data_IF_953695371182
#
_entry.id   IF_953695371182
#
_cell.length_a   1.000
_cell.length_b   1.000
_cell.length_c   1.000
_cell.angle_alpha   90.00
_cell.angle_beta   90.00
_cell.angle_gamma   90.00
#
_symmetry.space_group_name_H-M   'P 1'
#
loop_
_entity.id
_entity.type
_entity.pdbx_description
1 polymer ?
#
# COMPACT_ATOMS: atom_id res chain seq x y z
N UNK A 1 16.78 9.23 5.62
CA UNK A 1 18.10 9.64 6.73
C UNK A 1 18.38 8.07 6.97
N UNK A 2 19.75 8.04 7.40
CA UNK A 2 20.01 6.56 8.11
C UNK A 2 19.72 6.73 9.22
N UNK A 3 18.92 5.71 9.78
CA UNK A 3 18.22 5.33 11.12
C UNK A 3 19.21 4.16 11.18
N UNK A 4 20.55 4.47 12.26
CA UNK A 4 21.59 4.06 12.68
C UNK A 4 21.42 3.06 14.00
N UNK A 5 20.11 3.12 14.73
CA UNK A 5 19.82 2.08 15.40
C UNK A 5 18.93 1.66 15.20
N UNK A 6 17.83 1.71 14.14
CA UNK A 6 17.07 0.45 13.16
C UNK A 6 18.20 -0.41 12.72
N UNK A 7 19.09 -0.05 11.84
CA UNK A 7 20.17 -0.53 11.02
C UNK A 7 20.93 -1.39 11.83
N UNK A 8 21.14 -0.76 13.03
CA UNK A 8 22.41 -1.88 13.92
C UNK A 8 21.13 -2.66 14.74
N UNK A 9 19.64 -2.58 14.88
CA UNK A 9 18.77 -3.66 15.34
C UNK A 9 18.55 -4.82 14.12
N UNK A 10 17.80 -4.00 13.12
CA UNK A 10 18.05 -5.50 12.12
C UNK A 10 19.41 -6.33 11.60
N UNK A 11 20.64 -5.52 12.08
CA UNK A 11 21.82 -6.57 12.14
C UNK A 11 21.83 -7.37 13.21
N UNK A 12 21.56 -7.39 14.27
CA UNK A 12 21.14 -8.30 14.97
C UNK A 12 20.70 -9.32 15.59
N UNK A 13 19.34 -8.80 14.59
CA UNK A 13 18.37 -9.91 14.51
C UNK A 13 18.50 -10.85 13.66
N UNK A 14 19.00 -10.05 12.51
CA UNK A 14 19.68 -11.63 10.94
C UNK A 14 20.63 -12.11 11.77
N UNK A 15 21.74 -11.72 12.38
CA UNK A 15 23.24 -12.45 13.28
C UNK A 15 22.41 -13.66 13.97
N UNK A 16 21.39 -13.61 14.84
CA UNK A 16 21.02 -13.79 15.57
C UNK A 16 20.10 -15.38 14.77
N UNK A 17 18.95 -15.11 13.63
CA UNK A 17 18.78 -15.98 13.26
C UNK A 17 19.58 -16.82 12.76
N UNK A 18 20.69 -16.11 11.98
CA UNK A 18 21.58 -17.34 10.63
C UNK A 18 21.94 -18.27 11.59
N UNK A 19 22.99 -17.68 12.86
CA UNK A 19 23.39 -18.80 13.67
C UNK A 19 22.50 -19.85 14.55
N UNK A 20 21.19 -19.58 14.29
CA UNK A 20 20.23 -20.60 14.85
C UNK A 20 19.43 -21.56 13.63
N UNK A 21 20.01 -20.77 12.28
CA UNK A 21 19.51 -21.96 11.25
C UNK A 21 20.49 -22.30 10.77
N UNK A 22 21.47 -22.13 10.70
CA UNK A 22 23.04 -22.88 10.68
C UNK A 22 22.77 -24.25 11.21
N UNK A 23 22.84 -23.81 12.38
CA UNK A 23 22.69 -25.17 13.78
C UNK A 23 21.53 -25.74 13.42
N UNK A 24 20.40 -25.40 12.83
CA UNK A 24 19.13 -26.34 12.54
C UNK A 24 19.62 -27.43 10.22
N UNK A 25 20.87 -26.90 10.23
CA UNK A 25 21.36 -27.37 9.23
C UNK A 25 20.50 -26.39 7.90
N UNK A 26 20.75 -25.60 7.91
CA UNK A 26 20.61 -24.77 6.79
C UNK A 26 21.52 -23.94 6.30
N UNK A 27 21.86 -24.47 5.11
CA UNK A 27 23.03 -23.26 4.20
C UNK A 27 22.51 -21.90 4.53
N UNK A 28 22.98 -21.08 4.87
CA UNK A 28 23.16 -19.27 4.98
C UNK A 28 24.14 -18.52 4.21
N UNK A 29 23.98 -18.45 2.99
CA UNK A 29 24.09 -16.65 2.25
C UNK A 29 24.03 -15.57 2.55
N UNK A 30 25.15 -14.30 2.53
CA UNK A 30 24.76 -13.50 2.83
C UNK A 30 24.69 -12.40 1.70
N UNK A 31 23.41 -12.27 0.32
CA UNK A 31 24.15 -11.43 -0.67
C UNK A 31 24.53 -10.15 -0.30
N UNK A 32 25.63 -9.85 -1.50
CA UNK A 32 26.64 -8.57 -1.22
C UNK A 32 25.56 -7.43 -1.76
N UNK A 33 24.53 -7.69 -2.63
CA UNK A 33 23.58 -6.53 -3.40
C UNK A 33 22.12 -6.67 -2.16
N UNK A 34 21.82 -5.05 -1.95
CA UNK A 34 20.30 -4.66 -1.27
C UNK A 34 19.65 -4.67 -1.84
N UNK A 35 19.27 -5.83 -3.54
CA UNK A 35 18.05 -5.65 -3.72
C UNK A 35 17.57 -7.47 -3.48
N UNK A 36 18.64 -8.22 -2.58
CA UNK A 36 17.91 -9.23 -1.54
C UNK A 36 17.56 -9.07 0.08
N UNK A 37 17.08 -9.62 0.72
CA UNK A 37 17.54 -9.69 2.38
C UNK A 37 18.36 -9.84 2.27
N UNK A 38 18.78 -9.26 4.03
CA UNK A 38 20.19 -9.49 4.45
C UNK A 38 21.27 -10.93 4.23
N UNK A 39 20.00 -12.61 4.23
CA UNK A 39 20.53 -13.66 4.41
C UNK A 39 19.37 -13.97 3.57
N UNK A 40 19.74 -15.36 3.06
CA UNK A 40 19.05 -16.42 2.56
C UNK A 40 19.40 -17.60 3.20
N UNK A 41 18.74 -18.96 4.15
CA UNK A 41 18.37 -19.60 4.23
C UNK A 41 18.15 -20.87 3.35
N UNK A 42 18.93 -22.16 3.41
CA UNK A 42 18.17 -22.93 2.64
C UNK A 42 18.41 -24.34 2.77
N UNK A 43 17.68 -25.36 3.06
CA UNK A 43 17.58 -26.92 3.80
C UNK A 43 16.82 -27.59 2.53
N UNK A 44 17.16 -28.56 1.91
CA UNK A 44 16.34 -29.65 0.92
C UNK A 44 15.28 -28.42 -0.12
N UNK A 45 14.29 -28.62 -0.39
CA UNK A 45 13.34 -27.46 -1.20
C UNK A 45 13.31 -26.25 -0.23
N UNK A 46 13.17 -26.34 0.80
CA UNK A 46 12.87 -25.42 2.16
C UNK A 46 13.96 -23.89 1.69
N UNK A 47 13.15 -22.90 1.15
CA UNK A 47 14.27 -21.71 0.68
C UNK A 47 13.53 -20.46 1.62
N UNK A 48 14.12 -19.62 2.34
CA UNK A 48 13.70 -18.32 2.97
C UNK A 48 14.77 -17.04 2.58
N UNK A 49 14.05 -16.21 2.77
CA UNK A 49 14.87 -14.99 2.50
C UNK A 49 14.47 -13.94 3.76
N UNK A 50 15.38 -13.74 4.90
CA UNK A 50 15.68 -13.18 6.19
C UNK A 50 15.19 -12.02 6.06
N UNK A 51 14.07 -11.49 6.64
CA UNK A 51 13.60 -10.23 7.01
C UNK A 51 13.39 -9.77 7.78
N UNK A 52 14.55 -9.28 8.42
CA UNK A 52 14.39 -8.16 10.01
C UNK A 52 13.71 -6.91 9.94
N UNK A 53 12.47 -7.36 11.06
CA UNK A 53 11.57 -5.38 11.50
C UNK A 53 11.67 -5.15 12.43
N UNK A 54 12.05 -3.98 12.51
CA UNK A 54 11.92 -3.07 13.57
C UNK A 54 10.59 -2.42 13.93
N UNK A 55 9.97 -2.09 14.49
CA UNK A 55 8.91 -1.51 14.81
C UNK A 55 8.39 -0.66 13.79
N UNK A 56 9.42 0.19 13.44
CA UNK A 56 8.91 1.25 11.67
C UNK A 56 9.23 0.50 11.28
N UNK A 57 9.51 -0.50 10.53
CA UNK A 57 9.26 -1.36 9.48
C UNK A 57 8.40 -2.56 9.70
N UNK A 58 7.14 -2.37 10.88
CA UNK A 58 6.04 -3.72 11.00
C UNK A 58 4.32 -2.82 10.50
N UNK A 59 4.92 -2.11 9.06
CA UNK A 59 3.96 -1.47 8.17
C UNK A 59 3.48 -2.18 7.27
N UNK A 60 1.95 -2.39 6.75
CA UNK A 60 1.31 -3.12 5.91
C UNK A 60 2.86 -3.11 4.34
N UNK A 61 3.05 -1.41 4.12
CA UNK A 61 3.43 -1.44 2.79
C UNK A 61 4.83 -2.37 2.98
N UNK A 62 5.96 -2.10 3.97
CA UNK A 62 7.50 -3.17 4.06
C UNK A 62 6.85 -4.39 3.84
N UNK A 63 5.65 -4.65 5.05
CA UNK A 63 5.33 -6.59 5.01
C UNK A 63 4.91 -6.67 3.73
N UNK A 64 3.73 -6.47 2.68
CA UNK A 64 3.86 -6.65 2.03
C UNK A 64 5.05 -7.07 0.80
N UNK A 65 5.90 -5.69 0.36
CA UNK A 65 7.03 -5.61 -0.47
C UNK A 65 8.05 -6.75 -0.09
N UNK A 66 8.62 -6.80 0.82
CA UNK A 66 8.97 -8.28 1.75
C UNK A 66 8.37 -9.43 0.99
N UNK A 67 7.05 -9.51 1.48
CA UNK A 67 6.56 -11.17 1.13
C UNK A 67 6.33 -11.22 -0.65
N UNK A 68 6.39 -10.20 -1.29
CA UNK A 68 6.12 -10.01 -2.72
C UNK A 68 7.47 -10.45 -3.39
N UNK A 69 8.23 -9.90 -2.51
CA UNK A 69 9.68 -10.28 -3.26
C UNK A 69 10.54 -10.97 -2.88
N UNK A 70 9.76 -11.97 -1.70
CA UNK A 70 9.95 -13.68 -1.31
C UNK A 70 9.25 -14.20 -2.04
N UNK A 71 8.20 -13.92 -2.67
CA UNK A 71 7.41 -14.98 -3.59
C UNK A 71 7.74 -15.39 -4.99
N UNK A 72 8.18 -13.52 -5.69
CA UNK A 72 8.78 -13.58 -7.02
C UNK A 72 10.27 -14.24 -7.24
N UNK A 73 11.18 -14.60 -6.28
CA UNK A 73 11.88 -15.46 -5.99
C UNK A 73 11.84 -16.57 -5.53
N UNK A 74 10.59 -17.56 -5.80
CA UNK A 74 10.43 -18.84 -5.44
C UNK A 74 10.75 -19.22 -3.62
N UNK A 75 10.40 -18.25 -3.01
CA UNK A 75 10.75 -18.49 -1.76
C UNK A 75 9.88 -17.68 -0.84
N UNK A 76 9.83 -18.27 0.89
CA UNK A 76 9.03 -17.91 1.98
C UNK A 76 9.72 -16.92 2.56
N UNK A 77 9.05 -15.76 2.87
CA UNK A 77 9.50 -14.86 3.81
C UNK A 77 9.61 -15.25 5.55
N UNK A 78 11.06 -15.34 5.84
CA UNK A 78 11.11 -15.40 7.39
C UNK A 78 10.99 -14.16 7.79
N UNK A 79 10.24 -13.96 8.71
CA UNK A 79 9.91 -12.23 9.59
C UNK A 79 10.51 -12.59 10.73
N UNK A 80 11.91 -11.52 11.11
CA UNK A 80 12.39 -11.55 12.47
C UNK A 80 12.55 -10.30 13.02
N UNK A 81 11.70 -10.53 14.42
CA UNK A 81 11.25 -9.48 14.98
C UNK A 81 11.54 -9.55 16.88
N UNK A 82 12.19 -8.66 17.36
CA UNK A 82 12.46 -8.34 18.57
C UNK A 82 12.07 -8.92 19.76
N UNK A 83 10.36 -8.55 19.63
CA UNK A 83 9.31 -8.52 20.53
C UNK A 83 8.02 -9.12 20.29
N UNK A 84 7.09 -9.60 20.61
CA UNK A 84 5.60 -10.15 20.02
C UNK A 84 4.89 -8.92 19.85
N UNK A 85 5.19 -7.54 20.38
CA UNK A 85 4.36 -6.61 19.62
C UNK A 85 4.49 -6.31 18.33
N UNK A 86 5.66 -6.12 17.85
CA UNK A 86 5.90 -6.00 16.38
C UNK A 86 5.59 -7.83 15.50
N UNK A 87 6.08 -8.60 16.39
CA UNK A 87 5.07 -9.77 16.00
C UNK A 87 3.36 -10.03 15.57
N UNK A 88 2.58 -9.36 16.91
CA UNK A 88 1.32 -9.28 16.48
C UNK A 88 1.13 -8.24 15.34
N UNK A 89 1.63 -7.05 15.25
CA UNK A 89 1.59 -6.48 13.96
C UNK A 89 1.66 -6.78 12.82
N UNK A 90 3.06 -7.74 12.12
CA UNK A 90 2.80 -8.21 11.43
C UNK A 90 2.07 -9.36 11.17
N UNK A 91 1.67 -10.26 12.24
CA UNK A 91 0.51 -11.15 11.91
C UNK A 91 -0.50 -9.99 12.12
N UNK A 92 -1.21 -9.35 12.09
CA UNK A 92 -2.53 -8.31 11.97
C UNK A 92 -2.87 -7.72 10.47
N UNK A 93 -1.16 -7.65 9.26
CA UNK A 93 -1.03 -7.84 8.08
C UNK A 93 -1.60 -8.56 7.69
N UNK A 94 -1.34 -10.36 7.71
CA UNK A 94 -0.92 -11.19 7.14
C UNK A 94 -1.84 -12.58 7.65
N UNK A 95 -2.73 -12.15 8.27
CA UNK A 95 -4.23 -13.11 8.87
C UNK A 95 -4.89 -12.59 9.19
N UNK A 96 -6.19 -13.33 9.09
CA UNK A 96 -7.65 -12.58 8.85
C UNK A 96 -8.22 -11.29 8.82
N UNK A 97 -8.34 -11.01 7.82
CA UNK A 97 -8.03 -11.35 6.23
C UNK A 97 -6.45 -11.10 6.08
N UNK A 98 -6.21 -11.98 4.86
CA UNK A 98 -4.32 -11.47 4.42
C UNK A 98 -4.21 -10.48 3.86
N UNK A 99 -3.33 -9.30 4.38
CA UNK A 99 -3.29 -7.90 3.70
C UNK A 99 -4.49 -6.91 3.22
N UNK A 100 -5.41 -7.35 3.77
CA UNK A 100 -6.53 -6.38 4.04
C UNK A 100 -6.36 -5.74 5.48
N UNK A 101 -7.20 -4.86 6.13
CA UNK A 101 -7.59 -4.11 7.26
C UNK A 101 -8.95 -5.20 7.77
N UNK A 102 -9.97 -5.12 6.79
CA UNK A 102 -10.88 -5.95 7.08
C UNK A 102 -11.87 -6.91 6.18
N UNK A 103 -12.42 -7.89 5.99
CA UNK A 103 -12.87 -8.26 4.87
C UNK A 103 -14.61 -8.67 5.75
N UNK A 104 -15.83 -8.11 5.20
CA UNK A 104 -16.85 -8.42 6.08
C UNK A 104 -17.90 -8.51 4.79
N UNK A 105 -19.08 -9.72 4.86
CA UNK A 105 -19.47 -10.32 3.84
C UNK A 105 -19.23 -9.96 2.52
N UNK A 106 -17.77 -10.65 2.16
CA UNK A 106 -17.31 -10.74 0.83
C UNK A 106 -16.97 -9.26 0.78
N UNK A 107 -16.72 -7.66 1.08
CA UNK A 107 -16.20 -7.01 0.96
C UNK A 107 -15.02 -6.30 1.77
N UNK A 108 -14.28 -5.96 0.63
CA UNK A 108 -12.58 -5.64 1.44
C UNK A 108 -12.65 -4.70 1.80
N UNK A 109 -11.86 -4.01 3.16
CA UNK A 109 -11.09 -3.25 3.09
C UNK A 109 -9.32 -3.08 3.22
N UNK A 110 -9.16 -1.81 2.49
CA UNK A 110 -7.67 -1.79 1.73
C UNK A 110 -7.01 -1.19 3.25
N UNK A 111 -5.37 -1.65 3.02
CA UNK A 111 -4.63 -0.66 3.66
C UNK A 111 -4.04 0.30 2.71
N UNK A 112 -4.06 1.89 3.30
CA UNK A 112 -3.13 2.29 2.24
C UNK A 112 -2.15 1.73 2.09
N UNK A 113 -1.63 2.26 0.81
CA UNK A 113 -0.46 1.76 0.23
C UNK A 113 0.62 3.05 -0.08
N UNK A 114 1.65 2.65 -0.16
CA UNK A 114 2.77 3.79 -0.74
C UNK A 114 2.80 4.45 -1.81
N UNK A 115 1.97 4.28 -3.05
CA UNK A 115 1.93 4.79 -4.13
C UNK A 115 0.78 6.00 -4.67
N UNK A 116 0.67 6.65 -5.61
CA UNK A 116 -0.76 7.20 -5.91
C UNK A 116 -1.33 6.77 -7.02
N UNK A 117 -2.65 7.30 -7.00
CA UNK A 117 -3.40 6.97 -8.02
C UNK A 117 -3.06 7.54 -9.19
N UNK A 118 -2.06 6.89 -10.32
CA UNK A 118 -2.41 7.33 -11.44
C UNK A 118 -3.54 7.43 -12.56
N UNK A 119 -3.79 8.69 -12.81
CA UNK A 119 -4.89 9.12 -13.68
C UNK A 119 -4.67 9.22 -15.09
N UNK A 120 -5.97 8.74 -15.52
CA UNK A 120 -6.04 8.80 -17.26
C UNK A 120 -6.49 10.60 -17.52
N UNK A 121 -5.94 11.15 -17.99
CA UNK A 121 -5.86 12.45 -18.12
C UNK A 121 -5.92 12.82 -19.75
N UNK A 122 -6.28 11.59 -20.86
CA UNK A 122 -6.31 11.68 -22.28
C UNK A 122 -7.08 12.77 -22.38
N UNK A 123 -8.43 13.22 -21.81
CA UNK A 123 -9.59 13.71 -22.40
C UNK A 123 -9.54 15.24 -21.42
N UNK A 124 -8.25 15.29 -20.73
CA UNK A 124 -8.27 16.68 -20.15
C UNK A 124 -7.23 17.70 -20.90
N UNK A 125 -7.80 18.98 -21.09
CA UNK A 125 -6.67 19.92 -21.97
C UNK A 125 -5.67 20.55 -21.14
N UNK A 126 -4.31 20.17 -21.75
CA UNK A 126 -3.21 20.64 -21.07
C UNK A 126 -3.09 19.55 -19.56
N UNK A 127 -3.17 18.47 -20.03
CA UNK A 127 -2.77 17.63 -18.84
C UNK A 127 -2.20 16.16 -19.48
N UNK A 128 -1.10 15.53 -19.19
CA UNK A 128 -0.60 14.44 -19.74
C UNK A 128 -0.36 13.41 -18.55
N UNK A 129 -0.93 12.51 -18.24
CA UNK A 129 -0.85 11.88 -16.97
C UNK A 129 -0.93 13.01 -15.52
N UNK A 130 -0.67 12.03 -14.47
CA UNK A 130 -0.60 12.62 -13.31
C UNK A 130 -1.44 12.05 -11.65
N UNK A 131 -1.29 12.55 -10.96
CA UNK A 131 -2.00 11.96 -9.47
C UNK A 131 -3.14 12.42 -8.84
N UNK A 132 -3.88 11.52 -8.64
CA UNK A 132 -4.84 11.97 -7.84
C UNK A 132 -5.05 12.65 -6.62
N UNK A 133 -5.61 13.49 -6.28
CA UNK A 133 -5.37 14.19 -4.90
C UNK A 133 -6.61 14.92 -4.85
N UNK A 134 -6.79 15.64 -3.80
CA UNK A 134 -8.37 16.45 -2.90
C UNK A 134 -8.20 17.64 -2.43
N UNK A 135 -8.44 18.48 -2.35
CA UNK A 135 -8.77 19.76 -1.10
C UNK A 135 -9.49 19.44 -0.24
N UNK A 136 -8.08 20.15 1.24
CA UNK A 136 -8.91 19.42 2.65
C UNK A 136 -10.27 20.58 2.31
N UNK A 137 -10.41 22.02 2.02
CA UNK A 137 -11.62 22.49 2.42
C UNK A 137 -12.89 21.71 1.75
N UNK A 138 -12.72 21.21 0.77
CA UNK A 138 -13.88 20.15 0.20
C UNK A 138 -14.51 19.18 1.36
N UNK A 139 -13.78 18.93 1.97
CA UNK A 139 -13.90 17.73 3.29
C UNK A 139 -14.06 18.42 4.49
N UNK A 140 -15.86 18.43 4.54
CA UNK A 140 -17.06 19.06 5.40
C UNK A 140 -16.88 18.43 6.68
N UNK A 141 -16.72 19.42 7.89
CA UNK A 141 -16.40 18.67 9.25
C UNK A 141 -15.17 18.82 9.90
N UNK A 142 -14.13 19.04 8.73
CA UNK A 142 -12.89 19.71 9.30
C UNK A 142 -13.07 20.87 9.74
N UNK A 143 -12.32 21.08 10.95
CA UNK A 143 -11.85 22.62 11.93
C UNK A 143 -10.60 22.99 10.93
N UNK A 144 -11.28 23.95 10.46
CA UNK A 144 -10.33 25.32 9.79
C UNK A 144 -9.20 25.22 10.76
N UNK A 145 -7.90 24.96 10.18
CA UNK A 145 -6.50 24.85 10.97
C UNK A 145 -6.41 23.29 11.25
N UNK A 146 -6.87 22.42 11.15
CA UNK A 146 -6.40 20.94 11.43
C UNK A 146 -4.69 20.71 10.20
N UNK A 147 -3.62 20.72 11.17
CA UNK A 147 -2.21 20.43 10.31
C UNK A 147 -2.30 19.08 10.01
N UNK A 148 -2.86 18.16 10.69
CA UNK A 148 -3.00 16.83 10.26
C UNK A 148 -3.42 16.46 8.83
N UNK A 149 -3.13 15.49 7.92
CA UNK A 149 -3.39 15.27 6.14
C UNK A 149 -4.30 14.28 7.05
N UNK A 150 -5.46 14.28 6.20
CA UNK A 150 -6.93 14.01 6.18
C UNK A 150 -6.59 12.13 6.14
N UNK A 151 -7.40 11.52 6.88
CA UNK A 151 -7.19 10.06 6.72
C UNK A 151 -8.01 8.81 5.80
N UNK A 152 -6.92 8.52 4.97
CA UNK A 152 -7.83 7.73 3.58
C UNK A 152 -8.31 6.36 3.83
N UNK A 153 -9.70 5.95 3.86
CA UNK A 153 -9.81 4.63 3.82
C UNK A 153 -10.54 4.14 2.15
N UNK A 154 -9.97 2.62 1.78
CA UNK A 154 -10.41 2.60 0.48
C UNK A 154 -11.43 1.14 1.07
N UNK A 155 -12.76 0.79 0.21
CA UNK A 155 -13.37 -0.33 0.74
C UNK A 155 -14.31 -0.66 -0.11
N UNK A 156 -14.68 -1.94 -0.53
CA UNK A 156 -15.52 -2.30 -1.23
C UNK A 156 -17.15 -2.55 -0.61
N UNK A 157 -17.98 -1.73 -1.81
CA UNK A 157 -19.38 -1.73 -1.03
C UNK A 157 -19.98 -1.98 -2.58
N UNK A 158 -21.57 -2.49 -2.46
CA UNK A 158 -22.66 -2.36 -3.41
C UNK A 158 -23.41 -1.20 -3.52
N UNK A 159 -22.67 0.19 -3.39
CA UNK A 159 -23.73 0.98 -3.65
C UNK A 159 -22.22 2.28 -4.28
N UNK A 160 -22.42 3.15 -5.21
CA UNK A 160 -24.04 3.42 -5.75
C UNK A 160 -24.28 2.11 -7.04
N UNK A 161 -25.52 1.98 -7.46
CA UNK A 161 -26.27 1.13 -8.32
C UNK A 161 -25.68 2.03 -9.61
N UNK A 162 -25.62 1.26 -10.69
CA UNK A 162 -25.66 2.16 -12.15
C UNK A 162 -24.27 2.12 -12.35
N UNK A 163 -24.10 2.87 -13.39
CA UNK A 163 -22.61 3.40 -13.46
C UNK A 163 -21.84 4.28 -12.86
N UNK A 164 -20.73 3.71 -12.91
CA UNK A 164 -19.33 4.87 -11.98
C UNK A 164 -18.25 4.65 -12.97
N UNK A 165 -17.28 5.59 -12.79
CA UNK A 165 -16.25 5.72 -13.14
C UNK A 165 -15.09 4.47 -13.11
N UNK A 166 -14.59 3.86 -14.63
CA UNK A 166 -14.15 2.49 -14.84
C UNK A 166 -13.05 2.73 -16.14
N UNK A 167 -12.11 1.71 -15.95
CA UNK A 167 -11.21 1.00 -17.18
C UNK A 167 -12.46 0.26 -18.29
N UNK A 168 -12.08 0.65 -19.95
CA UNK A 168 -12.19 -0.15 -20.71
C UNK A 168 -12.44 -1.63 -20.29
N UNK A 169 -13.92 -1.99 -20.86
CA UNK A 169 -14.15 -3.56 -20.46
C UNK A 169 -14.70 -3.86 -19.11
N UNK A 170 -14.91 -3.47 -18.40
CA UNK A 170 -15.81 -3.23 -16.87
C UNK A 170 -17.15 -3.37 -17.33
N UNK A 171 -18.28 -3.79 -17.22
CA UNK A 171 -19.76 -3.68 -17.15
C UNK A 171 -20.13 -3.24 -16.24
N UNK A 172 -20.05 -1.87 -16.00
CA UNK A 172 -20.29 -0.46 -14.56
C UNK A 172 -22.16 -0.92 -14.39
N UNK A 173 -22.87 -1.32 -15.47
CA UNK A 173 -23.99 -1.49 -15.06
C UNK A 173 -24.89 -3.19 -14.89
N UNK A 174 -24.00 -3.88 -14.91
CA UNK A 174 -23.98 -5.44 -14.83
C UNK A 174 -24.27 -5.28 -13.16
N UNK A 175 -25.73 -5.83 -12.68
CA UNK A 175 -25.90 -6.34 -11.49
C UNK A 175 -26.40 -7.96 -11.59
N UNK A 176 -26.35 -8.38 -10.43
CA UNK A 176 -26.65 -9.75 -9.84
C UNK A 176 -28.30 -9.84 -9.83
N UNK A 177 -29.00 -11.37 -9.49
CA UNK A 177 -30.04 -11.46 -9.01
C UNK A 177 -30.70 -10.55 -8.24
N UNK A 178 -29.70 -10.08 -7.04
CA UNK A 178 -29.72 -9.43 -6.01
C UNK A 178 -30.19 -8.16 -5.94
N UNK A 179 -29.98 -7.72 -7.05
CA UNK A 179 -29.87 -6.01 -7.61
C UNK A 179 -28.68 -5.59 -6.79
N UNK A 180 -27.17 -6.15 -6.38
CA UNK A 180 -26.21 -5.46 -6.35
C UNK A 180 -25.49 -5.55 -7.83
N UNK A 181 -24.23 -5.21 -7.72
CA UNK A 181 -23.25 -4.64 -8.58
C UNK A 181 -22.45 -6.04 -8.89
N UNK A 182 -22.76 -7.07 -10.37
CA UNK A 182 -21.45 -7.91 -10.11
C UNK A 182 -20.22 -7.88 -9.79
N UNK A 183 -19.82 -6.72 -10.03
CA UNK A 183 -18.28 -6.34 -9.14
C UNK A 183 -18.67 -5.37 -8.02
N UNK A 184 -18.08 -5.57 -7.34
CA UNK A 184 -17.84 -4.30 -6.10
C UNK A 184 -17.79 -2.64 -6.59
N UNK A 185 -18.06 -1.78 -5.68
CA UNK A 185 -17.48 -0.37 -6.26
C UNK A 185 -16.60 -0.32 -5.14
N UNK A 186 -15.46 0.17 -5.25
CA UNK A 186 -14.55 0.59 -4.99
C UNK A 186 -14.61 2.64 -4.63
N UNK A 187 -14.86 2.44 -3.14
CA UNK A 187 -14.98 3.52 -2.66
C UNK A 187 -13.38 4.21 -2.00
N UNK A 188 -13.20 5.16 -2.41
CA UNK A 188 -12.75 6.00 -1.51
C UNK A 188 -12.86 6.80 -0.66
N UNK A 189 -12.64 7.12 0.99
CA UNK A 189 -13.43 8.06 1.74
C UNK A 189 -12.02 8.75 2.04
N UNK A 190 -11.75 10.38 2.34
CA UNK A 190 -11.43 10.76 2.96
C UNK A 190 -12.03 11.53 4.04
N UNK A 191 -11.69 11.44 5.25
CA UNK A 191 -11.75 12.00 6.98
C UNK A 191 -13.87 11.45 6.47
N UNK A 192 -14.27 10.56 6.60
CA UNK A 192 -15.26 9.49 5.95
C UNK A 192 -15.96 10.41 4.88
N UNK A 193 -15.61 11.48 4.11
CA UNK A 193 -16.33 11.83 2.99
C UNK A 193 -16.00 10.73 1.76
N UNK A 194 -16.96 10.55 0.96
CA UNK A 194 -16.66 9.76 -0.28
C UNK A 194 -15.88 10.71 -1.14
N UNK A 195 -14.22 10.47 -1.79
CA UNK A 195 -13.67 11.41 -3.01
C UNK A 195 -13.83 10.45 -4.35
N UNK A 196 -13.46 9.56 -4.53
CA UNK A 196 -14.12 8.53 -5.32
C UNK A 196 -14.37 7.17 -5.19
N UNK A 197 -15.86 6.78 -6.54
CA UNK A 197 -16.19 5.55 -6.67
C UNK A 197 -16.16 5.11 -8.29
N UNK A 198 -15.08 3.99 -7.91
CA UNK A 198 -14.63 2.99 -9.29
C UNK A 198 -15.45 1.54 -9.49
N UNK A 199 -15.53 1.45 -10.50
CA UNK A 199 -15.74 0.15 -10.97
C UNK A 199 -14.96 -1.19 -10.57
N UNK A 200 -15.00 -1.67 -8.97
CA UNK A 200 -13.99 -2.42 -8.50
C UNK A 200 -12.38 -2.38 -9.07
N UNK A 201 -11.82 -3.01 -8.01
CA UNK A 201 -9.98 -2.66 -7.97
C UNK A 201 -9.34 -2.65 -9.44
N UNK A 202 -9.77 -3.56 -10.35
CA UNK A 202 -9.30 -3.37 -11.47
C UNK A 202 -8.93 -1.95 -12.16
N UNK A 203 -10.40 -1.34 -11.64
CA UNK A 203 -10.10 -0.07 -12.26
C UNK A 203 -9.66 1.21 -11.69
N UNK A 204 -8.87 0.40 -11.28
CA UNK A 204 -8.04 1.67 -9.85
C UNK A 204 -6.59 1.67 -10.65
N UNK A 205 -6.24 0.89 -11.74
CA UNK A 205 -4.80 0.88 -12.26
C UNK A 205 -4.70 2.20 -13.10
N UNK A 206 -5.78 2.62 -13.43
CA UNK A 206 -5.72 4.18 -14.84
C UNK A 206 -6.95 4.63 -14.20
N UNK A 207 -7.68 5.18 -13.55
CA UNK A 207 -9.19 5.22 -13.89
C UNK A 207 -9.29 6.70 -14.31
N UNK A 208 -10.45 7.20 -15.35
CA UNK A 208 -10.61 8.04 -15.80
C UNK A 208 -10.40 9.52 -14.70
N UNK A 209 -10.01 10.67 -15.61
CA UNK A 209 -10.15 11.71 -14.81
C UNK A 209 -10.80 12.13 -13.88
N UNK A 210 -12.28 12.34 -14.48
CA UNK A 210 -13.32 12.18 -13.67
C UNK A 210 -13.86 11.48 -12.77
N UNK A 211 -13.45 10.29 -12.14
CA UNK A 211 -13.11 9.60 -10.75
C UNK A 211 -12.95 10.49 -9.95
N UNK A 212 -12.27 11.46 -9.36
CA UNK A 212 -11.33 11.99 -8.55
C UNK A 212 -11.91 13.65 -9.11
N UNK A 213 -11.63 14.75 -8.12
CA UNK A 213 -12.01 16.34 -8.08
C UNK A 213 -10.72 16.80 -8.99
N UNK A 214 -9.72 16.32 -8.42
CA UNK A 214 -8.19 16.90 -9.23
C UNK A 214 -7.49 15.79 -8.83
N UNK A 215 -6.16 16.26 -10.26
CA UNK A 215 -4.98 15.72 -10.26
C UNK A 215 -3.73 16.40 -10.14
N UNK A 216 -2.64 16.33 -9.96
CA UNK A 216 -1.46 17.16 -9.86
C UNK A 216 -0.27 16.35 -10.48
N UNK A 217 0.32 17.12 -10.94
CA UNK A 217 1.66 16.17 -12.29
C UNK A 217 3.08 17.59 -11.50
N UNK A 218 4.23 16.69 -11.70
CA UNK A 218 5.28 17.49 -11.91
C UNK A 218 5.51 17.99 -12.99
N UNK A 219 5.53 19.48 -13.19
CA UNK A 219 6.11 19.64 -14.74
C UNK A 219 7.82 19.44 -15.09
N UNK A 220 7.71 18.50 -16.48
CA UNK A 220 8.89 18.46 -16.30
C UNK A 220 10.04 19.75 -16.74
N UNK A 221 9.25 20.97 -17.30
CA UNK A 221 10.47 22.13 -17.50
C UNK A 221 10.88 22.71 -16.53
N UNK A 222 9.50 23.46 -15.64
CA UNK A 222 10.22 23.90 -14.24
C UNK A 222 9.93 22.93 -12.96
N UNK A 223 9.53 22.27 -12.97
CA UNK A 223 9.67 20.95 -11.67
C UNK A 223 8.83 21.04 -10.89
N UNK A 224 8.28 22.10 -11.08
CA UNK A 224 6.83 22.31 -10.05
C UNK A 224 5.84 21.47 -10.11
N UNK A 225 4.63 21.40 -9.20
CA UNK A 225 3.61 20.59 -9.05
C UNK A 225 2.67 21.58 -9.38
N UNK A 226 1.76 20.92 -10.58
CA UNK A 226 0.49 21.90 -10.88
C UNK A 226 -0.88 21.34 -10.64
N UNK A 227 -1.55 21.14 -9.92
CA UNK A 227 -2.74 21.20 -9.62
C UNK A 227 -3.83 21.33 -10.37
N UNK A 228 -4.60 20.66 -10.97
CA UNK A 228 -5.90 20.92 -12.04
C UNK A 228 -7.26 20.15 -11.55
N UNK A 229 -8.21 20.96 -11.70
CA UNK A 229 -9.71 20.16 -12.07
C UNK A 229 -9.46 19.45 -12.91
N UNK A 230 -10.47 18.01 -12.73
CA UNK A 230 -10.47 17.04 -13.60
C UNK A 230 -11.50 17.07 -14.18
N UNK A 231 -12.46 17.80 -14.26
CA UNK A 231 -13.42 18.43 -15.01
C UNK A 231 -13.13 19.16 -15.98
N UNK A 232 -12.32 20.39 -16.36
CA UNK A 232 -11.80 20.94 -17.27
C UNK A 232 -10.62 21.15 -17.40
N UNK A 233 -9.64 20.73 -16.88
CA UNK A 233 -8.15 20.86 -17.07
C UNK A 233 -7.64 21.89 -16.48
N UNK A 234 -8.60 22.62 -15.71
CA UNK A 234 -7.83 24.29 -15.64
C UNK A 234 -6.61 24.36 -13.71
N UNK A 235 -5.61 25.07 -14.27
CA UNK A 235 -4.76 24.88 -13.36
C UNK A 235 -5.41 25.57 -11.81
N UNK A 236 -5.67 24.91 -11.16
CA UNK A 236 -5.96 26.08 -9.18
C UNK A 236 -4.92 26.05 -8.31
N UNK A 237 -3.69 24.90 -8.68
CA UNK A 237 -2.57 25.77 -7.77
C UNK A 237 -1.24 25.29 -8.37
N UNK A 238 0.12 26.06 -7.78
CA UNK A 238 1.47 25.74 -8.40
C UNK A 238 1.98 25.04 -7.51
N UNK A 239 2.32 24.02 -7.15
CA UNK A 239 3.36 23.85 -5.65
C UNK A 239 4.87 23.89 -5.90
N UNK A 240 5.38 24.08 -5.26
CA UNK A 240 7.53 24.30 -5.65
C UNK A 240 7.19 22.51 -4.75
N UNK A 241 6.50 21.92 -3.93
CA UNK A 241 6.72 20.58 -3.59
C UNK A 241 5.53 20.09 -2.55
N UNK A 242 5.72 18.88 -2.05
CA UNK A 242 4.58 18.50 -1.36
C UNK A 242 4.31 19.32 0.10
N UNK A 243 4.93 19.53 0.47
CA UNK A 243 4.86 20.34 1.36
C UNK A 243 4.16 21.90 1.64
N UNK A 244 4.79 22.39 0.28
CA UNK A 244 3.75 23.45 -0.44
C UNK A 244 2.35 22.93 -0.78
N UNK A 245 2.34 21.90 -1.05
CA UNK A 245 1.15 21.43 -1.94
C UNK A 245 -0.11 21.23 -0.56
N UNK A 246 0.00 20.70 0.42
CA UNK A 246 -0.31 20.69 1.38
C UNK A 246 -0.62 22.06 2.54
N UNK A 247 0.55 22.94 2.69
CA UNK A 247 0.19 24.36 2.66
C UNK A 247 -1.30 24.49 1.89
N UNK A 248 -1.26 24.49 0.61
CA UNK A 248 -1.85 25.09 0.04
C UNK A 248 -3.36 24.62 -0.01
N UNK A 249 -3.46 23.46 0.93
CA UNK A 249 -4.78 22.31 1.25
C UNK A 249 -5.14 21.22 0.44
N UNK A 250 -4.07 20.74 -0.88
CA UNK A 250 -3.64 20.17 -1.49
C UNK A 250 -3.21 18.84 -0.94
N UNK A 251 -3.85 17.33 -1.46
CA UNK A 251 -3.04 16.39 -0.47
C UNK A 251 -3.56 15.03 -1.37
N UNK A 252 -2.14 14.66 -1.73
CA UNK A 252 -1.86 13.54 -2.69
C UNK A 252 -3.22 12.62 -1.96
N UNK A 253 -4.25 11.45 -2.71
CA UNK A 253 -4.71 10.38 -2.28
C UNK A 253 -4.14 8.89 -2.72
N UNK A 254 -3.58 8.58 -1.22
CA UNK A 254 -2.60 7.05 -1.71
C UNK A 254 -3.48 6.53 -2.16
N UNK A 255 -2.91 5.56 -2.83
CA UNK A 255 -3.47 3.80 -4.06
C UNK A 255 -3.55 2.76 -2.89
N UNK A 256 -4.59 2.03 -2.74
CA UNK A 256 -4.98 0.78 -1.84
C UNK A 256 -3.70 0.07 -2.20
N UNK A 257 -3.07 -0.82 -0.94
CA UNK A 257 -2.98 -1.93 -1.49
C UNK A 257 -4.05 -2.82 -1.70
N UNK A 258 -3.37 -3.40 -2.85
CA UNK A 258 -5.03 -4.64 -3.40
C UNK A 258 -4.11 -5.83 -3.65
N UNK A 259 -4.33 -6.50 -2.97
CA UNK A 259 -3.62 -7.80 -2.75
C UNK A 259 -3.23 -8.31 -4.61
N UNK A 260 -3.96 -8.70 -5.13
CA UNK A 260 -4.24 -8.86 -6.12
C UNK A 260 -2.95 -8.41 -7.79
N UNK A 261 -2.98 -6.98 -7.10
CA UNK A 261 -2.23 -6.17 -7.75
C UNK A 261 -0.60 -6.47 -7.34
N UNK A 262 -0.55 -6.38 -6.17
CA UNK A 262 0.89 -6.54 -5.42
C UNK A 262 1.71 -7.65 -5.45
N UNK A 263 1.06 -9.26 -5.46
CA UNK A 263 1.45 -10.57 -5.19
C UNK A 263 0.82 -10.84 -6.24
N UNK A 264 0.04 -10.98 -7.33
CA UNK A 264 -1.00 -11.35 -8.20
C UNK A 264 -1.77 -12.36 -7.75
N UNK A 265 -2.38 -12.67 -9.04
CA UNK A 265 -3.42 -13.11 -8.34
C UNK A 265 -3.53 -14.93 -7.88
N UNK A 266 -4.41 -15.35 -6.96
CA UNK A 266 -4.50 -16.39 -6.35
C UNK A 266 -3.30 -17.26 -5.52
N UNK A 267 -2.18 -15.97 -5.19
CA UNK A 267 -1.14 -16.17 -3.90
C UNK A 267 -2.01 -16.37 -2.87
N UNK A 268 -1.47 -18.09 -2.38
CA UNK A 268 -1.45 -18.14 -1.19
C UNK A 268 -0.80 -17.54 -0.20
N UNK A 269 -0.61 -16.83 0.66
CA UNK A 269 -0.18 -16.38 1.26
C UNK A 269 -0.24 -16.57 3.15
N UNK A 270 -0.78 -17.94 3.00
CA UNK A 270 -0.92 -18.59 4.21
C UNK A 270 0.75 -18.96 5.01
N UNK A 271 0.97 -19.56 3.50
CA UNK A 271 2.14 -21.03 2.97
C UNK A 271 3.27 -19.61 2.94
N UNK A 272 3.47 -18.48 2.43
CA UNK A 272 4.26 -17.58 2.09
C UNK A 272 5.28 -17.44 3.26
N UNK A 273 4.75 -17.45 4.12
CA UNK A 273 5.72 -16.88 5.94
C UNK A 273 5.82 -17.52 6.80
N UNK A 274 7.05 -17.13 7.13
CA UNK A 274 6.93 -17.51 8.93
C UNK A 274 7.24 -16.23 9.48
N UNK A 275 7.15 -16.25 11.10
CA UNK A 275 7.70 -15.38 11.70
C UNK A 275 7.96 -15.92 13.42
N UNK A 276 9.28 -15.07 13.29
CA UNK A 276 10.36 -15.65 14.74
C UNK A 276 10.12 -14.38 15.53
N UNK A 277 10.29 -15.00 16.64
CA UNK A 277 10.58 -13.61 17.72
C UNK A 277 11.93 -13.91 18.18
N UNK A 278 12.90 -13.51 17.81
CA UNK A 278 14.57 -13.34 18.45
C UNK A 278 14.34 -12.78 20.50
N UNK A 279 13.97 -13.11 21.28
CA UNK A 279 14.36 -12.88 22.85
C UNK A 279 15.69 -11.86 22.51
N UNK A 280 15.60 -10.88 23.21
CA UNK A 280 17.35 -10.59 23.69
C UNK A 280 18.23 -11.61 24.46
N UNK A 281 19.37 -12.05 24.04
CA UNK A 281 19.79 -12.66 25.02
C UNK A 281 20.19 -11.90 25.95
N UNK A 282 19.89 -12.58 27.65
CA UNK A 282 19.78 -11.74 28.54
C UNK A 282 20.83 -11.11 28.81
N UNK A 283 20.99 -10.11 29.80
CA UNK A 283 21.77 -9.43 30.29
C UNK A 283 21.67 -10.83 31.57
N UNK A 284 22.47 -11.60 31.36
CA UNK A 284 22.86 -12.19 33.10
C UNK A 284 22.86 -11.28 33.82
N UNK A 285 21.87 -11.23 35.10
CA UNK A 285 21.81 -10.45 36.71
C UNK A 285 23.36 -11.12 37.09
#
# INVERSE_FOLDING_TARGET
>A
MPDPLGDAARRRLTEAVTDRLAACGYDVSRPETRAEPPAIAVRGEETFGVEPLTEADATPTTVVSRLGHAIDRDRRALFVVADSEVAAAVRSVLTDPPLLVDETDGRRTFHAGPDRVAVDTEGLPGATGGYACVRVEDLVGRKAGSDADPTFRWRETDTPSGPVPSVNGVDTAASGPDGRPTVPRLVCEADDRVVAVLAGTASLRTPPAGAFPYVYRRDPADKRFRVRHCDDGTVVETASGFAAMRTAGFVPIPMPLVPEHVLGPGVDVEDAWEIVVEEPIGRDK
#
